data_IF_640084297740
#
_entry.id   IF_640084297740
#
_cell.length_a   1.000
_cell.length_b   1.000
_cell.length_c   1.000
_cell.angle_alpha   90.00
_cell.angle_beta   90.00
_cell.angle_gamma   90.00
#
_symmetry.space_group_name_H-M   'P 1'
#
loop_
_entity.id
_entity.type
_entity.pdbx_description
1 polymer ?
#
# COMPACT_ATOMS: atom_id res chain seq x y z
N UNK A 1 -14.76 -42.89 -30.83
CA UNK A 1 -15.90 -42.56 -30.38
C UNK A 1 -16.18 -41.09 -29.49
N UNK A 2 -17.27 -40.40 -30.48
CA UNK A 2 -16.85 -39.25 -30.63
C UNK A 2 -16.95 -38.00 -28.86
N UNK A 3 -16.54 -37.44 -28.77
CA UNK A 3 -16.85 -36.35 -27.59
C UNK A 3 -17.94 -35.46 -27.89
N UNK A 4 -19.19 -35.51 -27.35
CA UNK A 4 -20.18 -35.16 -27.87
C UNK A 4 -19.72 -33.50 -27.25
N UNK A 5 -18.89 -32.69 -27.83
CA UNK A 5 -19.05 -30.54 -27.71
C UNK A 5 -20.42 -30.61 -27.04
N UNK A 6 -20.16 -30.27 -25.53
CA UNK A 6 -21.05 -29.27 -24.73
C UNK A 6 -21.56 -28.23 -26.08
N UNK A 7 -22.89 -28.30 -26.15
CA UNK A 7 -23.43 -27.60 -26.78
C UNK A 7 -23.55 -25.94 -25.86
N UNK A 8 -22.74 -24.73 -26.61
CA UNK A 8 -23.04 -23.51 -25.56
C UNK A 8 -24.45 -23.06 -25.29
N UNK A 9 -25.78 -23.50 -25.31
CA UNK A 9 -26.34 -23.37 -24.90
C UNK A 9 -27.17 -23.62 -23.32
N UNK A 10 -26.31 -23.78 -22.76
CA UNK A 10 -26.25 -23.96 -21.31
C UNK A 10 -25.13 -23.76 -20.68
N UNK A 11 -24.05 -23.06 -20.57
CA UNK A 11 -23.08 -22.40 -19.74
C UNK A 11 -23.87 -21.28 -18.99
N UNK A 12 -23.99 -21.46 -17.65
CA UNK A 12 -24.77 -20.40 -16.81
C UNK A 12 -23.56 -18.90 -17.09
N UNK A 13 -24.54 -17.59 -16.85
CA UNK A 13 -23.78 -16.58 -17.22
C UNK A 13 -23.37 -16.22 -18.43
N UNK A 14 -23.44 -16.63 -19.70
CA UNK A 14 -23.16 -16.56 -21.13
C UNK A 14 -24.82 -15.74 -21.73
N UNK A 15 -24.80 -15.01 -22.05
CA UNK A 15 -25.49 -13.97 -22.08
C UNK A 15 -25.92 -13.41 -23.72
N UNK A 16 -26.36 -12.97 -24.95
CA UNK A 16 -27.02 -12.63 -25.74
C UNK A 16 -26.56 -11.08 -25.88
N UNK A 17 -25.55 -10.22 -26.66
CA UNK A 17 -24.86 -9.11 -26.49
C UNK A 17 -26.60 -8.01 -26.72
N UNK A 18 -26.92 -8.75 -27.39
CA UNK A 18 -28.62 -7.70 -28.00
C UNK A 18 -29.58 -9.05 -28.15
N UNK A 19 -30.95 -8.98 -28.21
CA UNK A 19 -31.61 -9.93 -28.67
C UNK A 19 -31.60 -10.66 -29.79
N UNK A 20 -31.42 -9.77 -30.94
CA UNK A 20 -31.37 -10.11 -32.13
C UNK A 20 -29.80 -10.74 -32.27
N UNK A 21 -29.01 -10.53 -31.30
CA UNK A 21 -27.19 -10.68 -32.24
C UNK A 21 -27.08 -12.41 -31.39
N UNK A 22 -26.40 -13.20 -32.68
CA UNK A 22 -25.99 -14.41 -32.57
C UNK A 22 -24.52 -14.06 -31.45
N UNK A 23 -24.16 -12.70 -31.18
CA UNK A 23 -23.10 -12.91 -30.38
C UNK A 23 -23.14 -12.93 -29.42
N UNK A 24 -22.59 -13.72 -28.07
CA UNK A 24 -22.44 -13.91 -26.69
C UNK A 24 -21.46 -13.64 -25.79
N UNK A 25 -21.82 -12.50 -24.61
CA UNK A 25 -20.50 -12.20 -24.07
C UNK A 25 -20.55 -12.86 -22.43
N UNK A 26 -20.00 -12.93 -21.36
CA UNK A 26 -20.17 -13.02 -19.90
C UNK A 26 -21.09 -11.73 -19.80
N UNK A 27 -22.45 -12.35 -19.13
CA UNK A 27 -22.84 -11.14 -18.49
C UNK A 27 -22.83 -10.85 -17.45
N UNK A 28 -21.89 -11.13 -16.38
CA UNK A 28 -21.62 -11.30 -15.09
C UNK A 28 -19.81 -10.92 -15.33
N UNK A 29 -19.36 -9.81 -14.64
CA UNK A 29 -17.93 -9.52 -15.16
C UNK A 29 -16.85 -10.11 -14.13
N UNK A 30 -17.91 -10.38 -12.66
CA UNK A 30 -17.04 -11.17 -11.89
C UNK A 30 -16.52 -12.75 -12.11
N UNK A 31 -17.62 -12.76 -12.71
CA UNK A 31 -17.60 -14.71 -13.09
C UNK A 31 -16.22 -14.48 -14.14
N UNK A 32 -16.05 -13.39 -15.01
CA UNK A 32 -15.06 -13.48 -15.74
C UNK A 32 -14.05 -13.08 -15.65
N UNK A 33 -13.60 -12.31 -14.49
CA UNK A 33 -12.50 -12.00 -13.74
C UNK A 33 -11.65 -13.22 -12.70
N UNK A 34 -13.04 -13.98 -12.18
CA UNK A 34 -12.42 -15.07 -11.64
C UNK A 34 -11.77 -16.40 -12.82
N UNK A 35 -12.76 -16.40 -13.69
CA UNK A 35 -11.80 -17.01 -14.98
C UNK A 35 -10.50 -16.57 -15.11
N UNK A 36 -9.98 -15.26 -15.16
CA UNK A 36 -8.80 -14.94 -15.97
C UNK A 36 -7.90 -15.20 -15.23
N UNK A 37 -8.32 -14.84 -13.62
CA UNK A 37 -7.44 -15.24 -12.89
C UNK A 37 -6.84 -16.26 -12.56
N UNK A 38 -8.06 -17.62 -12.51
CA UNK A 38 -7.64 -19.33 -12.77
C UNK A 38 -6.89 -19.65 -13.57
N UNK A 39 -6.96 -18.63 -15.02
CA UNK A 39 -6.03 -19.20 -16.13
C UNK A 39 -4.50 -18.85 -15.84
N UNK A 40 -4.26 -17.65 -15.16
CA UNK A 40 -2.80 -17.33 -14.71
C UNK A 40 -2.47 -18.02 -13.52
N UNK A 41 -3.45 -18.39 -12.57
CA UNK A 41 -2.94 -19.18 -11.34
C UNK A 41 -2.72 -20.49 -11.39
N UNK A 42 -3.12 -21.41 -12.93
CA UNK A 42 -3.24 -22.12 -13.34
C UNK A 42 -1.85 -22.45 -13.87
N UNK A 43 -2.01 -21.22 -14.77
CA UNK A 43 0.05 -21.10 -15.63
C UNK A 43 0.70 -21.12 -14.43
N UNK A 44 0.70 -20.82 -13.37
CA UNK A 44 2.02 -20.69 -12.10
C UNK A 44 1.97 -21.87 -11.84
N UNK A 45 0.36 -22.80 -11.35
CA UNK A 45 0.53 -24.09 -10.45
C UNK A 45 1.44 -25.02 -11.28
N UNK A 46 1.17 -25.40 -12.96
CA UNK A 46 1.60 -26.13 -13.83
C UNK A 46 2.77 -25.47 -14.48
N UNK A 47 3.22 -24.58 -14.03
CA UNK A 47 5.10 -24.05 -14.27
C UNK A 47 4.60 -23.74 -16.07
N UNK A 48 3.19 -22.99 -16.44
CA UNK A 48 3.55 -22.85 -18.14
C UNK A 48 4.14 -21.63 -18.74
N UNK A 49 5.28 -22.23 -19.29
CA UNK A 49 5.96 -20.68 -19.39
C UNK A 49 5.40 -20.05 -20.53
N UNK A 50 4.52 -21.10 -21.47
CA UNK A 50 4.19 -20.46 -22.72
C UNK A 50 3.21 -19.27 -22.76
N UNK A 51 2.76 -18.82 -21.73
CA UNK A 51 2.24 -17.88 -21.50
C UNK A 51 3.06 -16.46 -21.50
N UNK A 52 4.38 -16.49 -21.52
CA UNK A 52 5.30 -15.32 -21.58
C UNK A 52 5.75 -15.15 -23.17
N UNK A 53 5.54 -16.10 -24.29
CA UNK A 53 5.78 -15.99 -25.40
C UNK A 53 4.40 -15.39 -26.30
N UNK A 54 3.11 -15.41 -25.58
CA UNK A 54 2.26 -15.30 -25.97
C UNK A 54 1.34 -13.87 -25.45
N UNK A 55 0.76 -12.51 -26.20
CA UNK A 55 0.37 -11.91 -26.39
C UNK A 55 -0.83 -11.89 -25.78
N UNK A 56 -1.07 -11.86 -24.01
CA UNK A 56 -2.36 -11.29 -23.20
C UNK A 56 -3.21 -10.54 -23.62
N UNK A 57 -4.30 -11.03 -23.93
CA UNK A 57 -5.32 -10.13 -24.50
C UNK A 57 -6.43 -10.03 -23.58
N UNK A 58 -6.36 -10.46 -21.95
CA UNK A 58 -7.82 -10.62 -21.38
C UNK A 58 -7.28 -10.31 -19.67
N UNK A 59 -6.89 -8.97 -19.69
CA UNK A 59 -6.19 -8.47 -18.41
C UNK A 59 -7.01 -8.30 -17.51
N UNK A 60 -6.45 -8.41 -16.34
CA UNK A 60 -7.26 -8.54 -15.28
C UNK A 60 -7.65 -7.65 -14.25
N UNK A 61 -8.72 -7.34 -13.77
CA UNK A 61 -9.21 -5.69 -12.87
C UNK A 61 -8.65 -5.85 -11.73
N UNK A 62 -9.14 -4.91 -10.87
CA UNK A 62 -8.77 -4.70 -9.40
C UNK A 62 -9.50 -5.88 -8.97
N UNK A 63 -10.69 -6.36 -8.84
CA UNK A 63 -11.00 -7.60 -8.61
C UNK A 63 -10.76 -9.35 -8.80
N UNK A 64 -9.76 -8.96 -10.29
CA UNK A 64 -9.17 -10.57 -10.70
C UNK A 64 -8.15 -10.28 -10.27
N UNK A 65 -7.32 -9.39 -9.88
CA UNK A 65 -6.40 -9.20 -9.09
C UNK A 65 -5.62 -9.42 -7.57
N UNK A 66 -7.19 -9.22 -6.81
CA UNK A 66 -7.58 -9.93 -5.37
C UNK A 66 -7.62 -10.79 -5.35
N UNK A 67 -8.45 -11.60 -6.36
CA UNK A 67 -8.33 -13.14 -5.97
C UNK A 67 -7.13 -14.08 -6.51
N UNK A 68 -6.58 -13.46 -7.50
CA UNK A 68 -5.25 -14.28 -7.67
C UNK A 68 -4.54 -13.49 -6.74
N UNK A 69 -4.36 -12.46 -5.90
CA UNK A 69 -3.38 -12.66 -4.73
C UNK A 69 -4.06 -13.53 -3.46
N UNK A 70 -5.27 -13.90 -3.30
CA UNK A 70 -5.65 -14.36 -2.58
C UNK A 70 -5.47 -15.93 -2.79
N UNK A 71 -5.48 -16.17 -3.93
CA UNK A 71 -4.95 -17.73 -4.18
C UNK A 71 -3.82 -17.92 -4.06
N UNK A 72 -2.70 -17.20 -5.05
CA UNK A 72 -1.38 -16.92 -4.56
C UNK A 72 -0.85 -17.57 -2.82
N UNK A 73 -1.39 -16.67 -1.94
CA UNK A 73 -1.40 -16.64 -0.39
C UNK A 73 -1.78 -18.22 0.21
N UNK A 74 -3.54 -18.07 -0.39
CA UNK A 74 -3.69 -20.27 0.17
C UNK A 74 -2.89 -20.96 -0.02
N UNK A 75 -2.44 -20.83 -1.38
CA UNK A 75 -2.07 -22.18 -2.10
C UNK A 75 -0.38 -22.04 -1.87
N UNK A 76 0.58 -20.73 -1.13
CA UNK A 76 1.76 -20.78 -1.10
C UNK A 76 2.68 -20.86 -1.80
N UNK A 77 1.68 -20.03 -3.06
CA UNK A 77 2.32 -20.23 -4.47
C UNK A 77 3.75 -19.26 -4.92
N UNK A 78 4.01 -18.37 -3.58
CA UNK A 78 5.39 -17.43 -4.43
C UNK A 78 5.86 -17.68 -4.79
N UNK A 79 6.95 -18.45 -4.52
CA UNK A 79 7.85 -19.48 -5.17
C UNK A 79 8.33 -19.75 -6.91
N UNK A 80 6.93 -20.14 -6.79
CA UNK A 80 6.26 -20.45 -8.47
C UNK A 80 6.30 -18.91 -9.20
N UNK A 81 5.35 -18.15 -8.38
CA UNK A 81 5.03 -16.79 -9.51
C UNK A 81 6.10 -15.99 -9.71
N UNK A 82 7.09 -15.83 -8.48
CA UNK A 82 8.16 -15.39 -8.71
C UNK A 82 8.96 -16.25 -9.74
N UNK A 83 9.24 -17.17 -9.92
CA UNK A 83 9.88 -18.23 -11.15
C UNK A 83 9.38 -17.78 -12.44
N UNK A 84 8.12 -17.63 -12.59
CA UNK A 84 7.37 -16.91 -13.72
C UNK A 84 7.92 -15.81 -14.23
N UNK A 85 7.86 -14.81 -13.31
CA UNK A 85 8.43 -13.43 -13.48
C UNK A 85 9.89 -13.54 -13.68
N UNK A 86 10.42 -14.06 -13.50
CA UNK A 86 12.50 -13.60 -13.45
C UNK A 86 12.62 -14.93 -14.74
N UNK A 87 11.01 -15.36 -15.32
CA UNK A 87 11.62 -15.88 -17.02
C UNK A 87 11.11 -15.09 -18.00
N UNK A 88 10.52 -14.14 -17.73
CA UNK A 88 10.15 -12.69 -18.80
C UNK A 88 11.20 -12.69 -19.77
N UNK A 89 11.50 -12.59 -20.85
CA UNK A 89 11.95 -11.91 -21.70
C UNK A 89 11.74 -10.52 -22.19
N UNK A 90 12.61 -10.00 -22.64
CA UNK A 90 12.26 -8.20 -23.41
C UNK A 90 10.57 -8.21 -24.26
N UNK A 91 10.74 -9.13 -24.72
CA UNK A 91 9.78 -9.28 -25.98
C UNK A 91 8.54 -9.61 -25.04
N UNK A 92 8.44 -10.61 -24.21
CA UNK A 92 7.51 -11.32 -23.72
C UNK A 92 6.47 -10.94 -23.19
N UNK A 93 5.86 -11.95 -22.63
CA UNK A 93 4.11 -10.74 -22.09
C UNK A 93 4.73 -10.40 -20.90
N UNK A 94 4.80 -9.08 -20.70
CA UNK A 94 5.10 -8.24 -19.89
C UNK A 94 3.59 -7.91 -18.79
N UNK A 95 2.49 -8.15 -19.45
CA UNK A 95 0.77 -8.06 -19.10
C UNK A 95 0.81 -8.81 -18.08
N UNK A 96 1.01 -10.15 -18.00
CA UNK A 96 1.08 -11.17 -17.57
C UNK A 96 1.88 -11.10 -15.77
N UNK A 97 3.17 -10.85 -16.65
CA UNK A 97 4.11 -10.81 -15.53
C UNK A 97 3.58 -9.05 -14.33
N UNK A 98 3.07 -8.07 -15.05
CA UNK A 98 2.64 -6.85 -14.21
C UNK A 98 1.14 -7.17 -13.21
N UNK A 99 0.73 -8.34 -13.35
CA UNK A 99 -0.82 -8.85 -12.87
C UNK A 99 -0.20 -9.50 -11.87
N UNK A 100 0.63 -10.56 -12.02
CA UNK A 100 1.31 -11.30 -11.16
C UNK A 100 2.09 -10.43 -10.03
N UNK A 101 3.20 -9.39 -10.60
CA UNK A 101 3.30 -7.92 -9.54
C UNK A 101 2.65 -7.25 -8.74
N UNK A 102 1.07 -7.01 -9.63
CA UNK A 102 -0.10 -6.10 -8.79
C UNK A 102 -0.70 -7.00 -7.85
N UNK A 103 -1.03 -8.23 -7.90
CA UNK A 103 -1.07 -9.68 -7.00
C UNK A 103 -0.47 -9.70 -5.62
N UNK A 104 0.97 -9.98 -5.86
CA UNK A 104 2.14 -10.08 -5.18
C UNK A 104 1.97 -8.42 -4.33
N UNK A 105 2.11 -7.28 -4.68
CA UNK A 105 1.93 -6.54 -4.11
C UNK A 105 0.65 -5.73 -3.37
N UNK A 106 -0.21 -6.71 -3.08
CA UNK A 106 -1.40 -6.87 -2.59
C UNK A 106 -1.15 -7.21 -1.09
N UNK A 107 0.03 -8.55 -1.15
CA UNK A 107 0.21 -9.37 -0.05
C UNK A 107 1.06 -8.73 1.37
N UNK A 108 1.54 -9.01 2.15
CA UNK A 108 2.47 -8.63 2.88
C UNK A 108 3.85 -9.70 2.92
N UNK A 109 4.77 -9.37 1.99
CA UNK A 109 6.13 -10.30 1.72
C UNK A 109 7.28 -9.78 2.10
N UNK A 110 8.26 -10.70 2.69
CA UNK A 110 9.55 -10.30 2.67
C UNK A 110 10.15 -9.45 1.40
N UNK A 111 10.95 -8.80 1.51
CA UNK A 111 11.47 -7.98 0.35
C UNK A 111 11.59 -8.75 -0.67
N UNK A 112 11.28 -8.26 -2.05
CA UNK A 112 11.69 -8.67 -3.03
C UNK A 112 12.29 -8.32 -3.94
N UNK A 113 13.50 -8.55 -4.40
CA UNK A 113 14.72 -7.93 -5.96
C UNK A 113 13.87 -8.55 -6.63
N UNK A 114 13.85 -7.81 -7.65
CA UNK A 114 13.24 -8.09 -9.14
C UNK A 114 14.36 -7.99 -10.04
N UNK A 115 15.54 -7.79 -9.52
CA UNK A 115 16.77 -8.49 -10.33
C UNK A 115 16.84 -7.81 -11.75
N UNK A 116 16.42 -6.20 -11.59
CA UNK A 116 16.23 -5.36 -12.89
C UNK A 116 15.40 -5.21 -14.22
N UNK A 117 14.43 -6.13 -13.49
CA UNK A 117 13.33 -6.43 -14.62
C UNK A 117 12.58 -5.31 -15.02
N UNK A 118 12.31 -5.24 -16.68
CA UNK A 118 11.62 -4.25 -16.83
C UNK A 118 10.64 -4.46 -17.55
N UNK A 119 9.53 -4.11 -17.42
CA UNK A 119 7.61 -3.92 -17.31
C UNK A 119 7.39 -3.03 -18.52
N UNK A 120 6.91 -3.21 -19.74
CA UNK A 120 7.04 -2.45 -20.63
C UNK A 120 5.43 -2.61 -21.16
N UNK A 121 4.99 -1.47 -21.61
CA UNK A 121 3.35 -1.65 -22.60
C UNK A 121 2.32 -2.19 -21.59
N UNK A 122 2.03 -1.99 -20.44
CA UNK A 122 1.41 -3.00 -19.68
C UNK A 122 0.74 -2.12 -19.28
N UNK A 123 -0.99 -2.94 -18.08
CA UNK A 123 -1.88 -2.15 -17.80
C UNK A 123 -1.81 -2.89 -16.23
N UNK A 124 -1.97 -2.35 -15.68
CA UNK A 124 -1.66 -2.62 -14.12
C UNK A 124 -3.19 -2.08 -13.19
N UNK A 125 -4.35 -3.22 -12.57
CA UNK A 125 -5.32 -2.18 -12.45
C UNK A 125 -5.12 -1.91 -10.96
N UNK A 126 -3.95 -2.44 -10.20
CA UNK A 126 -3.72 -1.96 -9.11
C UNK A 126 -2.07 -2.00 -8.75
N UNK A 127 -1.61 -1.18 -8.33
CA UNK A 127 -0.25 -1.39 -7.69
C UNK A 127 -0.15 -0.93 -6.16
N UNK A 128 0.43 -1.61 -5.32
CA UNK A 128 0.94 -0.74 -3.77
C UNK A 128 1.92 -0.97 -3.42
N UNK A 129 2.65 0.12 -3.21
CA UNK A 129 3.74 0.20 -2.80
C UNK A 129 4.11 0.11 -1.21
N UNK A 130 2.99 -0.36 -0.59
CA UNK A 130 3.11 -0.08 1.05
C UNK A 130 2.68 -1.69 1.68
N UNK A 131 2.54 -2.78 0.85
CA UNK A 131 2.76 -4.72 1.77
C UNK A 131 3.78 -4.95 1.29
N UNK A 132 4.50 -4.59 0.03
CA UNK A 132 5.82 -5.70 -0.12
C UNK A 132 6.62 -4.70 -1.17
N UNK A 133 7.78 -4.79 -0.10
CA UNK A 133 9.24 -4.37 -0.45
C UNK A 133 9.57 -4.78 -1.74
N UNK A 134 9.27 -4.61 -2.91
CA UNK A 134 9.83 -4.30 -3.88
C UNK A 134 11.22 -3.68 -4.29
N UNK A 135 12.09 -4.13 -5.13
CA UNK A 135 13.64 -3.57 -5.47
C UNK A 135 13.77 -4.06 -6.69
N UNK A 136 14.64 -3.27 -7.90
CA UNK A 136 15.01 -2.75 -8.95
C UNK A 136 13.97 -3.55 -10.41
N UNK A 137 13.44 -2.72 -9.89
CA UNK A 137 12.14 -3.38 -11.24
C UNK A 137 12.13 -1.49 -11.92
N UNK A 138 11.99 -1.57 -13.24
CA UNK A 138 11.40 -0.52 -14.12
C UNK A 138 9.68 -0.53 -14.64
N UNK A 139 9.16 0.07 -14.54
CA UNK A 139 7.76 0.43 -15.12
C UNK A 139 8.01 1.46 -16.30
N UNK A 140 7.71 1.18 -17.63
CA UNK A 140 8.40 1.75 -19.09
C UNK A 140 6.95 1.77 -20.01
N UNK A 141 6.55 3.49 -19.85
CA UNK A 141 4.91 3.38 -20.51
C UNK A 141 4.38 2.56 -20.28
N UNK A 142 3.84 2.37 -19.16
CA UNK A 142 2.69 1.13 -18.74
C UNK A 142 1.63 2.29 -17.61
N UNK A 143 0.66 1.85 -18.09
CA UNK A 143 -0.86 2.78 -17.57
C UNK A 143 -1.27 1.60 -15.98
N UNK A 144 -1.58 2.75 -14.99
CA UNK A 144 -2.17 2.23 -13.91
C UNK A 144 -3.23 2.81 -13.29
N UNK A 145 -4.14 2.07 -13.61
CA UNK A 145 -5.83 2.54 -13.01
C UNK A 145 -5.44 3.04 -11.38
N UNK A 146 -4.67 2.35 -10.39
CA UNK A 146 -4.88 2.70 -9.21
C UNK A 146 -3.06 2.77 -8.37
N UNK A 147 -2.00 3.68 -8.32
CA UNK A 147 -0.97 3.29 -7.23
C UNK A 147 -1.59 3.34 -6.18
N UNK A 148 -0.98 3.17 -5.27
CA UNK A 148 -1.42 3.26 -4.22
C UNK A 148 -0.08 3.64 -3.00
N UNK A 149 0.28 4.25 -2.35
CA UNK A 149 1.32 4.97 -1.89
C UNK A 149 0.72 4.83 0.08
N UNK A 150 0.05 4.20 0.39
CA UNK A 150 -0.66 3.66 2.12
C UNK A 150 0.85 3.08 2.46
N UNK A 151 1.21 3.10 3.77
CA UNK A 151 2.76 2.97 3.91
C UNK A 151 3.60 2.58 2.95
N UNK A 152 3.71 3.45 1.55
CA UNK A 152 4.98 3.03 0.89
C UNK A 152 6.46 2.34 1.55
N UNK A 153 6.79 1.50 1.40
CA UNK A 153 8.09 0.99 1.40
C UNK A 153 9.22 1.07 0.88
N UNK A 154 9.22 1.88 -0.17
CA UNK A 154 9.84 1.90 -1.62
C UNK A 154 10.42 3.50 -1.46
N UNK A 155 11.66 3.65 -1.14
CA UNK A 155 12.73 4.85 -0.92
C UNK A 155 13.55 5.01 -2.26
N UNK A 156 14.33 5.49 -2.33
CA UNK A 156 15.32 5.96 -3.52
C UNK A 156 16.46 4.96 -3.79
N UNK A 157 16.49 4.25 -2.18
CA UNK A 157 17.95 2.82 -2.54
C UNK A 157 17.09 1.60 -3.71
N UNK A 158 15.70 1.74 -3.58
CA UNK A 158 15.08 0.43 -3.80
C UNK A 158 15.45 0.13 -5.23
N UNK A 159 15.68 1.12 -6.39
CA UNK A 159 15.73 1.48 -8.16
C UNK A 159 14.23 0.96 -8.23
N UNK A 160 13.43 1.33 -7.82
CA UNK A 160 11.86 1.34 -8.51
C UNK A 160 11.60 2.36 -9.17
N UNK A 161 11.28 2.38 -10.69
CA UNK A 161 11.76 3.62 -12.08
C UNK A 161 9.97 3.60 -12.42
N UNK A 162 9.65 4.36 -11.98
CA UNK A 162 8.46 4.70 -13.65
C UNK A 162 8.63 5.68 -14.24
N UNK A 163 8.58 5.27 -15.45
CA UNK A 163 9.11 6.17 -16.55
C UNK A 163 7.68 6.18 -17.48
N UNK A 164 8.00 7.59 -18.22
CA UNK A 164 6.66 7.99 -19.10
C UNK A 164 5.36 7.27 -18.55
N UNK A 165 5.02 6.86 -17.57
CA UNK A 165 3.57 5.60 -17.22
C UNK A 165 2.56 6.96 -17.40
N UNK A 166 1.41 6.18 -17.55
CA UNK A 166 -0.56 6.76 -17.39
C UNK A 166 -0.68 6.43 -15.66
N UNK A 167 -0.79 7.24 -15.29
CA UNK A 167 -1.42 6.72 -13.82
C UNK A 167 -3.15 7.53 -13.38
N UNK A 168 -4.14 6.79 -13.94
CA UNK A 168 -5.23 7.18 -13.11
C UNK A 168 -6.02 7.81 -12.09
N UNK A 169 -5.73 6.90 -10.79
CA UNK A 169 -5.31 7.39 -9.75
C UNK A 169 -3.98 7.10 -9.08
N UNK A 170 -3.86 7.77 -7.71
CA UNK A 170 -3.00 8.21 -6.56
C UNK A 170 -3.79 8.11 -5.63
N UNK A 171 -3.56 7.49 -4.59
CA UNK A 171 -4.41 7.05 -3.29
C UNK A 171 -2.93 7.13 -2.12
N UNK A 172 -3.05 7.27 -0.88
CA UNK A 172 -1.93 7.79 0.23
C UNK A 172 -1.03 8.43 0.03
N UNK A 173 -1.07 9.22 -1.01
CA UNK A 173 -0.11 10.73 -1.11
C UNK A 173 -0.31 12.20 -0.75
N UNK A 174 0.23 12.64 0.28
CA UNK A 174 -0.49 13.90 0.43
C UNK A 174 0.52 14.78 -0.92
N UNK A 175 -0.73 15.63 -1.05
CA UNK A 175 -1.06 16.38 -2.42
C UNK A 175 -0.34 17.66 -2.36
N UNK A 176 0.62 17.75 -1.11
CA UNK A 176 1.43 19.14 -1.14
C UNK A 176 2.90 18.65 -1.15
N UNK A 177 3.68 17.46 -0.90
CA UNK A 177 4.67 17.30 -1.75
C UNK A 177 5.00 16.90 -3.22
N UNK A 178 6.00 16.94 -3.57
CA UNK A 178 6.51 16.76 -5.11
C UNK A 178 6.71 15.12 -5.24
N UNK A 179 5.69 15.14 -6.43
CA UNK A 179 6.15 13.45 -6.46
C UNK A 179 7.76 13.16 -6.24
N UNK A 180 8.28 11.63 -5.96
CA UNK A 180 9.38 11.07 -5.56
C UNK A 180 9.67 11.01 -6.94
N UNK A 181 11.16 11.15 -6.77
CA UNK A 181 11.97 11.66 -8.10
C UNK A 181 12.14 10.00 -9.10
N UNK A 182 11.87 9.01 -8.56
CA UNK A 182 11.73 7.89 -9.36
C UNK A 182 10.14 7.69 -9.83
N UNK A 183 9.33 8.49 -10.05
CA UNK A 183 8.18 9.01 -10.76
C UNK A 183 8.68 9.94 -12.12
N UNK A 184 8.77 9.48 -13.01
CA UNK A 184 9.46 10.45 -14.04
C UNK A 184 8.97 10.43 -15.47
N UNK A 185 8.40 11.77 -15.76
CA UNK A 185 7.39 12.26 -16.78
C UNK A 185 6.26 11.56 -16.97
N UNK A 186 5.74 10.99 -15.47
CA UNK A 186 4.06 10.19 -15.81
C UNK A 186 3.30 11.78 -15.68
N UNK A 187 2.55 10.97 -16.14
CA UNK A 187 0.71 11.55 -16.18
C UNK A 187 0.07 11.10 -15.31
N UNK A 188 -0.45 12.11 -13.99
CA UNK A 188 -1.57 11.84 -13.01
C UNK A 188 -2.59 12.42 -13.37
N UNK A 189 -3.71 11.56 -13.39
CA UNK A 189 -4.89 12.38 -13.80
C UNK A 189 -5.80 12.38 -11.98
N UNK A 190 -5.78 11.75 -11.44
CA UNK A 190 -6.70 12.14 -9.87
C UNK A 190 -5.69 11.92 -9.06
N UNK A 191 -5.64 12.67 -7.71
CA UNK A 191 -4.62 13.04 -6.50
C UNK A 191 -5.82 12.43 -5.40
N UNK A 192 -6.47 11.65 -5.19
CA UNK A 192 -7.27 11.11 -3.86
C UNK A 192 -6.32 11.72 -2.70
N UNK A 193 -6.45 12.44 -1.75
CA UNK A 193 -6.29 12.86 -0.82
C UNK A 193 -6.93 12.22 0.40
N UNK A 194 -6.25 10.69 0.81
CA UNK A 194 -7.13 10.01 2.35
C UNK A 194 -6.70 11.00 3.49
N UNK A 195 -7.95 11.33 3.94
CA UNK A 195 -7.81 12.37 5.23
C UNK A 195 -6.75 11.58 6.14
N UNK A 196 -5.45 11.85 6.66
CA UNK A 196 -4.52 11.38 7.57
C UNK A 196 -5.08 10.47 8.77
N UNK A 197 -6.26 11.20 9.52
CA UNK A 197 -6.96 10.26 10.47
C UNK A 197 -7.27 8.76 9.89
N UNK A 198 -8.04 8.75 8.92
CA UNK A 198 -7.98 7.03 8.29
C UNK A 198 -7.07 6.62 8.05
N UNK A 199 -5.67 7.06 7.43
CA UNK A 199 -4.80 6.25 6.89
C UNK A 199 -4.30 6.18 8.40
N UNK A 200 -4.25 6.49 9.29
CA UNK A 200 -3.41 6.55 10.35
C UNK A 200 -4.41 5.02 11.08
N UNK A 201 -5.07 5.12 11.19
CA UNK A 201 -6.18 4.05 11.80
C UNK A 201 -5.95 2.43 11.15
N UNK A 202 -6.07 2.92 9.91
CA UNK A 202 -5.49 1.30 9.20
C UNK A 202 -4.36 0.87 8.91
N UNK A 203 -3.68 1.79 9.43
CA UNK A 203 -1.59 1.53 9.21
C UNK A 203 -0.90 0.56 9.89
N UNK A 204 -0.06 -0.28 9.78
CA UNK A 204 0.32 -1.60 10.41
C UNK A 204 1.04 -0.43 10.66
N UNK A 205 1.59 0.83 11.59
CA UNK A 205 1.84 1.73 12.51
C UNK A 205 2.40 0.77 14.11
N UNK A 206 3.81 0.83 14.30
CA UNK A 206 4.27 0.64 15.71
C UNK A 206 2.86 2.03 16.80
N UNK A 207 2.42 1.11 18.31
CA UNK A 207 1.70 1.80 19.08
C UNK A 207 2.06 2.72 19.77
N UNK A 208 3.46 3.24 19.32
CA UNK A 208 4.42 4.17 19.58
C UNK A 208 3.76 5.25 18.38
N UNK A 209 4.16 5.32 17.57
CA UNK A 209 4.20 6.37 16.23
C UNK A 209 2.59 6.44 16.63
N UNK A 210 1.24 5.84 16.42
CA UNK A 210 0.42 5.82 16.82
C UNK A 210 -0.10 6.68 17.84
N UNK A 211 0.52 6.73 18.87
CA UNK A 211 0.51 7.81 19.75
C UNK A 211 0.85 9.07 19.66
N UNK A 212 2.04 8.90 18.96
CA UNK A 212 2.90 10.12 18.84
C UNK A 212 2.12 10.86 17.57
N UNK A 213 1.38 10.05 17.03
CA UNK A 213 0.81 11.10 15.99
C UNK A 213 -1.07 11.27 16.12
N UNK A 214 -1.02 10.86 17.43
CA UNK A 214 -2.29 10.96 18.03
C UNK A 214 -2.23 12.74 18.79
N UNK A 215 -0.97 12.37 19.56
CA UNK A 215 -0.39 13.74 20.43
C UNK A 215 -0.52 14.96 19.66
N UNK A 216 0.00 14.78 18.23
CA UNK A 216 0.65 15.60 17.52
C UNK A 216 -0.70 16.59 16.79
N UNK A 217 -1.65 15.37 16.52
CA UNK A 217 -2.94 15.98 16.18
C UNK A 217 -3.52 16.71 17.11
N UNK A 218 -4.18 16.33 18.34
CA UNK A 218 -4.18 17.14 19.46
C UNK A 218 -3.90 18.69 19.81
N UNK A 219 -2.41 18.32 19.93
CA UNK A 219 -1.91 19.34 20.75
C UNK A 219 -1.45 21.05 19.45
N UNK A 220 -1.22 20.15 18.14
CA UNK A 220 -0.90 21.05 16.88
C UNK A 220 -2.04 21.72 16.02
N UNK A 221 -2.59 20.51 15.74
CA UNK A 221 -3.66 20.78 14.51
C UNK A 221 -5.22 20.75 14.79
N UNK A 222 -5.72 20.46 16.33
CA UNK A 222 -6.97 20.55 16.89
C UNK A 222 -6.61 22.21 17.30
N UNK A 223 -8.43 22.73 16.99
CA UNK A 223 -8.43 24.18 17.27
C UNK A 223 -8.16 24.44 18.56
N UNK A 224 -7.23 25.29 19.14
CA UNK A 224 -6.78 25.61 21.07
C UNK A 224 -5.96 26.28 20.78
N UNK A 225 -5.24 26.86 21.85
CA UNK A 225 -3.83 27.18 22.14
C UNK A 225 -2.66 26.45 22.71
N UNK A 226 -3.73 25.60 23.78
CA UNK A 226 -2.86 24.11 24.08
C UNK A 226 -4.08 22.70 24.47
N UNK A 227 -3.42 22.13 25.05
CA UNK A 227 -4.39 20.53 25.41
C UNK A 227 -3.88 20.17 26.60
N UNK A 228 -5.21 20.13 27.90
CA UNK A 228 -4.72 19.42 29.33
C UNK A 228 -4.65 17.78 28.70
N UNK A 229 -3.58 17.77 29.89
CA UNK A 229 -2.99 16.09 29.92
C UNK A 229 -3.77 14.94 30.09
N UNK A 230 -5.04 15.02 30.61
CA UNK A 230 -6.15 14.35 30.62
C UNK A 230 -6.62 14.18 29.09
N UNK A 231 -6.43 15.35 28.47
CA UNK A 231 -7.18 14.89 26.58
C UNK A 231 -6.49 14.45 26.00
N UNK A 232 -4.75 14.20 26.84
CA UNK A 232 -3.86 13.69 25.79
C UNK A 232 -3.99 12.20 26.11
N UNK A 233 -4.25 11.43 27.36
CA UNK A 233 -4.40 10.23 27.71
C UNK A 233 -5.21 9.21 26.92
N UNK A 234 -6.11 9.56 25.93
CA UNK A 234 -7.24 9.20 25.37
C UNK A 234 -6.89 8.69 24.08
N UNK A 235 -6.99 6.91 24.04
CA UNK A 235 -5.87 6.77 22.84
C UNK A 235 -6.38 7.23 21.68
N UNK A 236 -6.13 7.48 20.61
CA UNK A 236 -6.24 7.76 19.31
C UNK A 236 -5.74 6.75 18.37
N UNK A 237 -6.34 7.00 17.15
CA UNK A 237 -6.15 5.78 15.85
C UNK A 237 -6.09 4.22 16.55
N UNK A 238 -6.98 4.23 17.51
CA UNK A 238 -7.12 2.17 17.65
C UNK A 238 -5.70 2.05 18.37
N UNK A 239 -5.13 2.70 18.47
CA UNK A 239 -3.45 2.57 19.43
C UNK A 239 -3.96 2.05 20.96
N UNK A 240 -3.27 1.19 21.84
CA UNK A 240 -3.33 0.56 23.01
C UNK A 240 -3.23 1.24 24.00
N UNK A 241 -3.99 1.85 24.58
CA UNK A 241 -3.70 2.93 25.49
C UNK A 241 -2.48 2.42 26.56
N UNK A 242 -1.32 2.97 26.36
CA UNK A 242 -0.23 3.16 27.34
C UNK A 242 0.53 4.34 27.71
N UNK A 243 0.14 4.65 28.99
CA UNK A 243 0.72 5.74 29.62
C UNK A 243 1.75 6.23 30.02
N UNK A 244 2.35 4.95 30.31
CA UNK A 244 3.86 5.12 30.08
C UNK A 244 4.86 5.49 28.93
N UNK A 245 4.19 4.99 27.80
CA UNK A 245 4.13 5.52 26.22
C UNK A 245 4.25 6.75 26.34
N UNK A 246 2.88 7.21 26.05
CA UNK A 246 2.50 8.96 26.38
C UNK A 246 3.38 9.36 27.23
N UNK A 247 3.48 9.36 28.41
CA UNK A 247 4.34 9.80 29.26
C UNK A 247 6.00 10.29 28.99
N UNK A 248 6.23 9.26 27.86
CA UNK A 248 7.61 9.42 27.69
C UNK A 248 7.56 9.94 26.52
N UNK A 249 6.98 10.03 25.69
CA UNK A 249 6.73 10.86 24.18
C UNK A 249 6.08 12.24 24.63
N UNK A 250 5.70 12.67 25.84
CA UNK A 250 5.24 13.97 25.78
C UNK A 250 6.51 14.71 26.68
N UNK A 251 7.36 13.79 27.59
CA UNK A 251 8.62 14.24 28.11
C UNK A 251 9.38 14.75 27.01
N UNK A 252 9.84 14.02 26.22
CA UNK A 252 10.60 14.15 25.06
C UNK A 252 9.88 14.78 24.37
N UNK A 253 9.01 15.51 23.85
CA UNK A 253 8.14 16.84 23.06
C UNK A 253 9.00 17.74 23.92
N UNK A 254 8.80 17.95 25.21
CA UNK A 254 9.06 19.16 26.25
C UNK A 254 10.43 19.12 26.20
N UNK A 255 11.32 18.06 26.57
CA UNK A 255 12.86 18.66 26.71
C UNK A 255 13.21 19.14 25.64
N UNK A 256 12.78 18.40 24.10
CA UNK A 256 13.48 19.45 22.80
C UNK A 256 12.66 20.51 21.96
N UNK A 257 11.82 21.04 23.05
CA UNK A 257 11.25 22.28 22.90
C UNK A 257 10.20 22.38 22.17
N UNK A 258 9.57 21.27 21.71
CA UNK A 258 8.34 21.45 20.28
C UNK A 258 7.18 21.88 21.32
N UNK A 259 7.05 21.09 22.40
CA UNK A 259 5.83 21.55 23.16
C UNK A 259 5.93 22.06 24.39
N UNK A 260 5.42 23.13 24.53
CA UNK A 260 5.41 24.14 26.01
C UNK A 260 4.65 23.18 27.35
N UNK A 261 5.20 23.12 28.54
CA UNK A 261 4.37 22.56 29.45
C UNK A 261 4.05 23.63 30.29
N UNK A 262 2.74 24.39 30.13
CA UNK A 262 2.14 25.30 31.23
C UNK A 262 1.20 24.79 32.72
N UNK A 263 1.08 25.50 33.57
CA UNK A 263 -0.08 24.69 34.40
C UNK A 263 -1.21 25.75 34.19
N UNK A 264 -2.14 25.55 34.43
CA UNK A 264 -3.53 26.08 34.92
C UNK A 264 -4.28 25.49 36.04
N UNK A 265 -4.24 26.17 37.19
CA UNK A 265 -4.20 25.43 38.63
C UNK A 265 -3.98 24.11 38.82
N UNK A 266 -4.33 23.21 38.66
CA UNK A 266 -4.31 21.17 39.18
C UNK A 266 -3.75 20.74 37.87
N UNK A 267 -4.08 21.42 36.86
CA UNK A 267 -3.85 20.71 35.25
C UNK A 267 -2.65 21.06 34.73
N UNK A 268 -1.52 20.09 33.79
CA UNK A 268 -1.02 20.71 33.04
C UNK A 268 -1.47 20.80 32.18
N UNK A 269 -1.14 21.55 30.99
CA UNK A 269 -1.79 22.46 29.84
C UNK A 269 -0.39 21.79 28.71
N UNK A 270 -0.20 21.41 27.78
CA UNK A 270 0.48 21.31 26.79
C UNK A 270 0.44 22.07 25.07
N UNK A 271 1.33 23.01 24.83
CA UNK A 271 1.09 24.39 24.24
C UNK A 271 2.02 24.14 22.90
N UNK A 272 1.74 23.75 21.89
CA UNK A 272 2.54 24.21 20.64
C UNK A 272 3.27 25.07 20.56
N UNK A 273 4.61 24.53 19.92
CA UNK A 273 5.88 25.82 19.74
C UNK A 273 5.86 25.96 17.82
N UNK A 274 4.93 26.81 17.64
CA UNK A 274 4.04 27.11 16.47
C UNK A 274 5.45 26.92 15.62
N UNK A 275 6.15 27.24 15.54
CA UNK A 275 7.67 27.03 14.93
C UNK A 275 7.72 26.08 14.08
N UNK A 276 7.26 24.75 15.36
CA UNK A 276 7.54 23.68 14.40
C UNK A 276 6.11 22.57 13.85
N UNK A 277 5.61 23.46 13.69
CA UNK A 277 4.11 23.04 12.78
C UNK A 277 3.88 22.53 11.99
N UNK A 278 4.78 23.54 10.39
CA UNK A 278 5.22 22.60 9.70
C UNK A 278 6.17 21.39 9.31
N UNK A 279 7.00 21.27 10.02
CA UNK A 279 7.41 19.65 11.01
C UNK A 279 6.77 18.95 11.50
N UNK A 280 5.97 18.95 12.09
CA UNK A 280 4.68 18.03 12.62
C UNK A 280 3.95 17.73 11.58
N UNK A 281 3.43 18.38 10.84
CA UNK A 281 2.64 18.47 9.48
C UNK A 281 3.25 17.34 8.43
N UNK A 282 4.63 17.04 8.57
CA UNK A 282 5.56 16.65 7.66
C UNK A 282 5.61 15.40 8.08
N UNK A 283 6.04 14.93 9.19
CA UNK A 283 5.50 13.73 9.52
C UNK A 283 4.51 13.28 9.86
N UNK A 284 3.15 13.64 9.69
CA UNK A 284 1.83 13.32 9.96
C UNK A 284 1.62 13.01 8.74
N UNK A 285 2.14 13.88 7.85
CA UNK A 285 1.95 13.02 6.39
C UNK A 285 2.87 12.18 5.74
N UNK A 286 3.82 12.22 5.92
CA UNK A 286 5.13 10.65 5.62
C UNK A 286 4.71 9.76 6.49
N UNK A 287 4.28 9.79 7.54
CA UNK A 287 3.59 8.38 8.14
C UNK A 287 5.11 7.69 8.12
N UNK A 288 4.96 5.93 7.62
CA UNK A 288 6.09 5.04 7.48
C UNK A 288 7.02 5.46 7.01
N UNK A 289 7.26 6.98 5.71
CA UNK A 289 8.15 7.25 4.99
C UNK A 289 9.04 8.04 5.97
N UNK A 290 8.65 8.62 7.73
CA UNK A 290 9.33 9.58 8.02
C UNK A 290 10.40 9.64 8.56
N UNK A 291 11.90 10.32 8.19
CA UNK A 291 13.06 10.02 8.54
C UNK A 291 13.47 10.78 9.52
N UNK A 292 12.33 11.61 10.16
CA UNK A 292 12.42 12.46 11.53
C UNK A 292 12.64 12.26 12.39
N UNK A 293 13.58 12.43 13.50
CA UNK A 293 14.34 12.40 14.56
C UNK A 293 13.15 11.75 15.62
N UNK A 294 11.97 12.76 15.78
CA UNK A 294 11.03 12.44 16.77
C UNK A 294 10.39 10.87 16.02
N UNK A 295 10.21 10.89 15.00
CA UNK A 295 9.23 9.22 14.69
C UNK A 295 10.44 8.24 15.03
N UNK A 296 11.93 8.24 14.58
CA UNK A 296 12.33 7.24 14.95
C UNK A 296 13.17 6.77 16.06
N UNK A 297 13.09 7.98 17.13
CA UNK A 297 13.24 7.86 18.72
C UNK A 297 11.83 7.42 19.55
N UNK A 298 10.73 7.68 18.75
CA UNK A 298 9.67 7.39 19.76
C UNK A 298 9.25 5.57 19.44
N UNK A 299 10.03 4.94 18.35
CA UNK A 299 10.19 3.35 18.12
C UNK A 299 11.22 3.05 19.30
N UNK A 300 12.41 3.49 19.46
CA UNK A 300 13.01 2.87 21.17
C UNK A 300 12.45 3.16 22.13
N UNK A 301 11.65 3.64 22.49
CA UNK A 301 10.40 3.87 23.55
C UNK A 301 10.10 2.81 24.15
N UNK A 302 9.45 2.08 22.94
CA UNK A 302 8.30 1.06 22.73
C UNK A 302 9.50 -0.49 23.34
N UNK A 303 10.74 -0.06 22.48
CA UNK A 303 11.40 -1.48 22.54
C UNK A 303 12.11 -1.19 24.11
N UNK A 304 12.29 -0.20 24.72
CA UNK A 304 12.49 0.19 26.12
C UNK A 304 11.72 -0.45 27.00
N UNK A 305 10.77 -0.10 26.72
CA UNK A 305 9.56 -0.18 28.00
C UNK A 305 8.78 -1.87 27.09
N UNK A 306 9.07 -2.41 26.66
CA UNK A 306 8.73 -4.30 25.99
C UNK A 306 9.98 -5.02 26.75
N UNK A 307 11.19 -4.38 26.36
CA UNK A 307 11.79 -4.85 27.12
C UNK A 307 12.04 -5.23 29.24
N UNK A 308 11.22 -4.06 29.86
CA UNK A 308 11.28 -3.75 31.16
C UNK A 308 10.26 -4.69 31.92
N UNK A 309 8.99 -4.78 30.27
CA UNK A 309 8.01 -5.45 31.24
C UNK A 309 8.33 -7.21 31.09
N UNK A 310 9.43 -7.62 30.28
CA UNK A 310 9.28 -8.91 30.01
C UNK A 310 10.57 -9.48 31.48
N UNK A 311 11.29 -8.23 32.13
CA UNK A 311 12.14 -8.62 32.89
C UNK A 311 11.49 -8.54 34.38
N UNK A 312 10.44 -8.16 34.49
CA UNK A 312 9.36 -8.13 35.75
C UNK A 312 8.79 -8.90 35.84
N UNK A 313 8.32 -9.86 34.39
CA UNK A 313 7.63 -11.68 34.72
C UNK A 313 8.76 -12.96 34.84
#
# INVERSE_FOLDING_TARGET
>A
MTANLLQPHRLCMIGRIEPESPDRQFIDKYVLQLLFAENLFNDISYKNEHILQQKWKQQLDEFGVSVLASWIQLYDMLSESLSLIFRVNENGNTQAVIELLSALSLLELEPIDLSGIQIKFAHCPIFSLGNTPFRNIKFHQCTFDKLTFENCLIDDSAYVIFDNCMIDKITGFAAEHSLPNWIINCSIYNKQNTSNSSRIKDSNLPTSQKLLLSIIQKIFFQSGGGRQEDALYKGGYQADFDKELIDSILKYLVQEGYVDKSKDGSKSIYNPNRYYTERMRAIKDQLSLSKDPIWLDVLEFQSKAEKKRKIQK
#
